data_IF_909455455851
#
_entry.id   IF_909455455851
#
_cell.length_a   1.000
_cell.length_b   1.000
_cell.length_c   1.000
_cell.angle_alpha   90.00
_cell.angle_beta   90.00
_cell.angle_gamma   90.00
#
_symmetry.space_group_name_H-M   'P 1'
#
loop_
_entity.id
_entity.type
_entity.pdbx_description
1 polymer ?
#
# COMPACT_ATOMS: atom_id res chain seq x y z
N UNK A 1 17.55 2.92 6.48
CA UNK A 1 16.14 2.33 7.15
C UNK A 1 14.82 2.48 6.98
N UNK A 2 14.45 1.78 6.84
CA UNK A 2 12.96 1.84 5.70
C UNK A 2 11.91 2.08 6.99
N UNK A 3 11.88 3.33 8.23
CA UNK A 3 10.98 3.49 9.28
C UNK A 3 9.39 3.64 8.75
N UNK A 4 9.55 4.67 7.90
CA UNK A 4 7.91 5.05 7.61
C UNK A 4 7.00 3.53 6.85
N UNK A 5 8.45 3.00 5.58
CA UNK A 5 7.54 1.82 5.17
C UNK A 5 6.83 0.93 6.19
N UNK A 6 7.60 0.99 7.36
CA UNK A 6 7.06 -0.19 8.65
C UNK A 6 6.25 0.64 9.24
N UNK A 7 6.02 2.09 9.53
CA UNK A 7 4.56 2.37 9.60
C UNK A 7 3.61 2.84 8.78
N UNK A 8 3.50 2.91 7.80
CA UNK A 8 2.74 2.63 6.69
C UNK A 8 2.30 1.09 6.35
N UNK A 9 2.79 0.59 6.63
CA UNK A 9 2.52 -1.14 6.39
C UNK A 9 1.32 -1.08 7.89
N UNK A 10 2.21 -0.77 9.04
CA UNK A 10 1.19 -0.94 9.87
C UNK A 10 -0.25 0.22 10.42
N UNK A 11 0.17 1.65 9.40
CA UNK A 11 -1.28 2.35 9.50
C UNK A 11 -2.58 1.41 8.53
N UNK A 12 -1.70 1.07 7.43
CA UNK A 12 -2.89 0.35 6.54
C UNK A 12 -3.43 -0.50 7.45
N UNK A 13 -2.75 -1.53 8.11
CA UNK A 13 -3.17 -2.35 8.60
C UNK A 13 -4.52 -1.79 9.32
N UNK A 14 -3.98 -1.38 10.71
CA UNK A 14 -4.95 -0.69 11.50
C UNK A 14 -5.99 0.31 10.84
N UNK A 15 -5.88 0.89 9.72
CA UNK A 15 -6.89 1.61 9.09
C UNK A 15 -7.84 0.59 8.53
N UNK A 16 -7.33 -0.63 7.80
CA UNK A 16 -8.63 -1.37 6.99
C UNK A 16 -9.00 -1.83 7.92
N UNK A 17 -8.74 -2.53 9.58
CA UNK A 17 -9.14 -3.28 10.27
C UNK A 17 -10.62 -2.42 10.89
N UNK A 18 -10.07 -0.85 11.54
CA UNK A 18 -10.94 0.18 11.54
C UNK A 18 -11.81 0.55 10.83
N UNK A 19 -11.92 0.55 9.37
CA UNK A 19 -12.98 0.62 8.66
C UNK A 19 -14.01 -0.49 8.30
N UNK A 20 -12.96 -1.83 8.36
CA UNK A 20 -14.12 -3.22 8.27
C UNK A 20 -15.03 -3.32 9.60
N UNK A 21 -14.35 -2.99 11.01
CA UNK A 21 -15.10 -2.94 12.26
C UNK A 21 -16.15 -2.25 12.14
N UNK A 22 -16.64 -0.54 11.38
CA UNK A 22 -17.39 -0.11 11.41
C UNK A 22 -18.30 -0.43 10.32
N UNK A 23 -17.52 -1.18 9.66
CA UNK A 23 -18.73 -1.65 8.56
C UNK A 23 -19.56 -2.57 8.69
N UNK A 24 -19.06 -3.19 10.16
CA UNK A 24 -19.70 -4.72 10.14
C UNK A 24 -19.06 -6.17 9.69
N UNK A 25 -17.81 -5.42 9.09
CA UNK A 25 -17.38 -6.81 7.70
C UNK A 25 -16.68 -7.28 9.28
N UNK A 26 -15.62 -8.49 8.76
CA UNK A 26 -14.61 -9.39 9.24
C UNK A 26 -13.43 -8.62 9.28
N UNK A 27 -12.81 -7.90 10.24
CA UNK A 27 -11.91 -7.08 10.16
C UNK A 27 -9.90 -7.29 9.62
N UNK A 28 -9.96 -9.04 10.05
CA UNK A 28 -9.18 -9.94 9.72
C UNK A 28 -9.16 -10.06 8.05
N UNK A 29 -10.17 -10.24 7.35
CA UNK A 29 -10.54 -10.27 6.06
C UNK A 29 -9.78 -9.09 5.43
N UNK A 30 -10.06 -7.81 5.86
CA UNK A 30 -9.58 -6.83 5.62
C UNK A 30 -8.91 -6.32 5.14
N UNK A 31 -8.25 -6.20 6.17
CA UNK A 31 -6.52 -6.56 7.15
C UNK A 31 -5.53 -7.14 6.28
N UNK A 32 -6.13 -8.46 5.82
CA UNK A 32 -5.31 -9.26 5.23
C UNK A 32 -4.99 -8.98 3.71
N UNK A 33 -6.59 -8.47 2.85
CA UNK A 33 -6.58 -7.87 1.61
C UNK A 33 -6.32 -6.49 1.70
N UNK A 34 -5.71 -5.65 2.55
CA UNK A 34 -4.91 -4.34 2.59
C UNK A 34 -3.42 -5.26 2.94
N UNK A 35 -3.10 -5.92 3.30
CA UNK A 35 -1.73 -6.22 3.28
C UNK A 35 -1.30 -7.06 1.73
N UNK A 36 -1.93 -7.91 1.39
CA UNK A 36 -1.66 -8.21 -0.12
C UNK A 36 -1.32 -7.51 -0.89
N UNK A 37 -2.85 -6.50 -0.84
CA UNK A 37 -2.64 -5.27 -1.91
C UNK A 37 -1.34 -4.28 -1.92
N UNK A 38 -1.04 -4.01 -0.71
CA UNK A 38 0.47 -3.41 -0.33
C UNK A 38 1.79 -4.16 -0.84
N UNK A 39 1.69 -5.21 -0.67
CA UNK A 39 2.96 -6.04 -0.77
C UNK A 39 2.61 -6.42 -2.13
N UNK A 40 1.85 -6.27 -3.41
CA UNK A 40 1.25 -6.67 -4.64
C UNK A 40 2.36 -5.31 -5.38
N UNK A 41 1.70 -4.02 -4.73
CA UNK A 41 1.71 -2.84 -5.42
C UNK A 41 3.45 -2.47 -5.07
N UNK A 42 4.04 -2.53 -3.89
CA UNK A 42 5.46 -2.64 -3.66
C UNK A 42 6.20 -3.50 -4.60
N UNK A 43 5.78 -4.81 -4.52
CA UNK A 43 6.61 -5.37 -6.06
C UNK A 43 6.79 -4.64 -7.04
N UNK A 44 4.82 -4.50 -7.58
CA UNK A 44 4.97 -3.60 -9.21
C UNK A 44 5.81 -2.86 -9.21
N UNK A 45 5.96 -1.96 -8.69
CA UNK A 45 6.49 -0.45 -8.37
C UNK A 45 8.41 -0.48 -8.47
N UNK A 46 8.70 -1.58 -7.37
CA UNK A 46 9.78 -1.86 -7.48
C UNK A 46 10.65 -2.20 -8.59
N UNK A 47 9.66 -3.60 -8.90
CA UNK A 47 9.83 -4.17 -10.61
C UNK A 47 10.28 -3.78 -11.74
N UNK A 48 9.37 -2.55 -11.98
CA UNK A 48 8.91 -1.54 -13.12
C UNK A 48 10.16 0.21 -12.84
N UNK A 49 9.52 0.66 -12.00
CA UNK A 49 10.07 2.14 -11.72
C UNK A 49 11.13 2.04 -11.19
N UNK A 50 11.71 1.56 -9.63
CA UNK A 50 13.02 1.06 -9.67
C UNK A 50 13.94 0.61 -10.34
N UNK A 51 13.74 -0.59 -10.98
CA UNK A 51 14.44 -0.98 -11.88
C UNK A 51 14.61 -0.46 -13.17
N UNK A 52 14.04 0.47 -13.77
CA UNK A 52 14.21 1.13 -14.92
C UNK A 52 14.78 2.46 -14.47
N UNK A 53 14.39 3.58 -13.42
CA UNK A 53 15.60 3.68 -13.08
C UNK A 53 16.41 4.02 -11.85
N UNK A 54 16.73 2.88 -11.97
CA UNK A 54 18.61 2.22 -11.05
C UNK A 54 19.40 2.77 -11.51
N UNK A 55 19.57 2.69 -13.09
CA UNK A 55 20.14 2.90 -13.78
C UNK A 55 20.94 4.17 -14.33
N UNK A 56 19.68 4.96 -14.04
CA UNK A 56 20.24 6.51 -14.20
C UNK A 56 20.28 6.90 -13.27
N UNK A 57 19.77 6.57 -11.66
CA UNK A 57 19.61 6.90 -10.50
C UNK A 57 21.41 6.82 -9.56
N UNK A 58 22.03 6.13 -10.53
CA UNK A 58 23.14 5.45 -9.63
C UNK A 58 23.62 6.38 -9.09
N UNK A 59 24.11 7.30 -9.93
CA UNK A 59 25.21 9.13 -9.88
C UNK A 59 24.87 9.64 -8.88
N UNK A 60 23.51 9.84 -8.31
CA UNK A 60 23.25 10.54 -7.02
C UNK A 60 22.82 10.16 -5.97
N UNK A 61 23.42 10.11 -4.42
CA UNK A 61 22.89 9.26 -3.54
C UNK A 61 21.87 10.46 -2.87
N UNK A 62 20.93 11.20 -3.05
CA UNK A 62 20.22 11.78 -3.47
C UNK A 62 18.78 11.40 -3.71
N UNK A 63 19.17 11.30 -5.29
CA UNK A 63 18.19 10.71 -6.21
C UNK A 63 17.71 8.93 -5.77
N UNK A 64 19.39 8.49 -5.45
CA UNK A 64 18.57 6.67 -4.86
C UNK A 64 17.86 7.08 -3.75
N UNK A 65 17.77 7.95 -3.02
CA UNK A 65 16.90 8.03 -1.53
C UNK A 65 15.21 8.34 -2.09
N UNK A 66 15.27 9.14 -2.96
CA UNK A 66 13.59 9.45 -3.54
C UNK A 66 13.23 7.98 -4.24
N UNK A 67 13.58 7.21 -5.25
CA UNK A 67 13.39 6.30 -6.17
C UNK A 67 13.36 5.48 -4.64
N UNK A 68 13.81 4.95 -3.54
CA UNK A 68 13.05 3.74 -2.39
C UNK A 68 12.46 4.24 -1.92
N UNK A 69 11.79 5.40 -2.02
CA UNK A 69 10.34 5.58 -1.57
C UNK A 69 9.14 5.70 -2.10
N UNK A 70 9.47 5.75 -3.67
CA UNK A 70 7.84 5.89 -4.74
C UNK A 70 7.01 4.58 -4.53
N UNK A 71 8.02 3.16 -4.38
CA UNK A 71 7.64 2.17 -4.29
C UNK A 71 6.31 2.36 -2.82
N UNK A 72 7.11 2.78 -2.02
CA UNK A 72 6.19 2.99 -0.64
C UNK A 72 5.14 4.02 -0.88
N UNK A 73 5.07 4.65 -1.74
CA UNK A 73 3.70 5.86 -1.85
C UNK A 73 3.23 5.17 -2.77
N UNK A 74 3.17 4.15 -3.98
CA UNK A 74 2.67 3.41 -4.32
C UNK A 74 1.61 2.40 -3.93
N UNK A 75 2.18 2.33 -3.06
CA UNK A 75 1.52 0.56 -1.95
C UNK A 75 0.60 1.38 -1.16
N UNK A 76 0.85 2.64 -0.60
CA UNK A 76 -0.36 4.02 0.19
C UNK A 76 -1.65 3.87 -0.66
N UNK A 77 -0.95 4.54 -2.30
CA UNK A 77 -2.15 4.81 -3.01
C UNK A 77 -2.87 3.47 -3.64
N UNK A 78 -2.49 2.37 -3.52
CA UNK A 78 -3.05 1.22 -3.85
C UNK A 78 -4.06 0.52 -2.67
N UNK A 79 -3.30 0.89 -1.26
CA UNK A 79 -4.25 0.64 -0.54
C UNK A 79 -5.51 1.59 -0.41
N UNK A 80 -5.33 2.84 -0.56
CA UNK A 80 -6.32 3.77 -0.24
C UNK A 80 -7.52 3.38 -1.49
N UNK A 81 -7.03 2.78 -2.70
CA UNK A 81 -7.74 2.49 -3.87
C UNK A 81 -9.00 1.28 -3.47
N UNK A 82 -7.28 0.03 -2.53
CA UNK A 82 -8.13 -1.09 -2.45
C UNK A 82 -9.62 -0.92 -1.26
N UNK A 83 -9.19 0.31 -0.27
CA UNK A 83 -9.79 0.18 0.83
C UNK A 83 -11.04 0.60 0.14
N UNK A 84 -11.28 1.96 -0.86
CA UNK A 84 -12.27 2.26 -1.29
C UNK A 84 -13.42 1.44 -2.32
N UNK A 85 -12.64 0.57 -3.03
CA UNK A 85 -13.18 -0.50 -3.55
C UNK A 85 -14.26 -1.24 -2.50
N UNK A 86 -13.76 -1.94 -1.52
CA UNK A 86 -13.95 -2.92 -0.41
C UNK A 86 -15.12 -2.31 0.44
N UNK A 87 -15.11 -1.18 0.07
CA UNK A 87 -16.28 0.15 1.20
C UNK A 87 -17.60 -0.33 0.21
N UNK A 88 -17.42 0.32 -1.29
CA UNK A 88 -18.55 0.37 -2.05
C UNK A 88 -18.73 -1.79 -2.18
N UNK A 89 -18.07 -2.44 -2.35
CA UNK A 89 -18.58 -3.86 -2.75
C UNK A 89 -19.39 -4.46 -1.02
N UNK A 90 -18.75 -3.92 0.20
CA UNK A 90 -19.99 -3.90 1.07
C UNK A 90 -21.12 -3.22 1.51
N UNK A 91 -20.97 -2.15 0.83
CA UNK A 91 -22.19 -1.48 0.47
C UNK A 91 -23.01 -2.03 -0.01
N UNK A 92 -22.54 -1.98 -1.32
CA UNK A 92 -23.26 -3.04 -2.34
C UNK A 92 -23.77 -4.26 -1.86
N UNK A 93 -23.40 -5.71 -0.99
CA UNK A 93 -23.72 -6.74 -0.64
C UNK A 93 -24.50 -6.25 0.38
N UNK A 94 -24.76 -5.39 0.91
CA UNK A 94 -26.04 -4.96 2.09
C UNK A 94 -27.27 -4.33 1.11
N UNK A 95 -27.31 -4.37 0.07
CA UNK A 95 -28.43 -4.27 -0.67
C UNK A 95 -29.48 -4.92 -1.04
#
# INVERSE_FOLDING_TARGET
MLFLAKFAGIAVLVWFYLTAKDKGEQPFKWAIIGLIGYWIAWWAVRLTVVAALSGLVAKSPMMTFIVIQIPALCAIAAAFLIRKKLIADADAAKK
#
